data_IF_560080675347
#
_entry.id   IF_560080675347
#
_cell.length_a   1.000
_cell.length_b   1.000
_cell.length_c   1.000
_cell.angle_alpha   90.00
_cell.angle_beta   90.00
_cell.angle_gamma   90.00
#
_symmetry.space_group_name_H-M   'P 1'
#
loop_
_entity.id
_entity.type
_entity.pdbx_description
1 polymer ?
#
# COMPACT_ATOMS: atom_id res chain seq x y z
N UNK A 1 10.84 -6.28 12.35
CA UNK A 1 9.67 -6.27 11.55
C UNK A 1 10.23 -5.21 10.72
N UNK A 2 10.26 -5.32 9.24
CA UNK A 2 10.71 -4.68 8.30
C UNK A 2 9.76 -3.17 8.73
N UNK A 3 10.55 -1.96 8.39
CA UNK A 3 9.73 -0.26 8.73
C UNK A 3 8.87 -0.37 7.56
N UNK A 4 9.09 -0.46 6.26
CA UNK A 4 8.31 -0.10 5.32
C UNK A 4 7.11 -1.34 5.12
N UNK A 5 7.17 -2.50 5.35
CA UNK A 5 6.36 -3.22 5.62
C UNK A 5 5.49 -3.06 6.80
N UNK A 6 5.91 -2.40 7.93
CA UNK A 6 4.97 -1.89 8.77
C UNK A 6 3.94 -0.72 8.87
N UNK A 7 4.69 0.20 7.59
CA UNK A 7 4.32 1.45 7.42
C UNK A 7 3.10 0.99 6.19
N UNK A 8 3.18 0.37 5.32
CA UNK A 8 2.06 -0.32 4.30
C UNK A 8 1.18 -0.85 4.97
N UNK A 9 1.34 -1.86 6.05
CA UNK A 9 0.53 -2.66 6.34
C UNK A 9 -0.47 -1.61 7.69
N UNK A 10 0.03 -0.94 8.27
CA UNK A 10 -0.80 0.10 8.68
C UNK A 10 -1.86 1.03 8.16
N UNK A 11 -0.59 1.95 6.67
CA UNK A 11 -1.54 2.28 5.52
C UNK A 11 -3.04 1.95 5.09
N UNK A 12 -2.69 0.24 4.69
CA UNK A 12 -3.77 -1.01 4.45
C UNK A 12 -4.61 -1.08 5.29
N UNK A 13 -4.63 -1.27 6.47
CA UNK A 13 -5.67 -1.38 7.73
C UNK A 13 -6.63 -0.20 7.83
N UNK A 14 -5.77 1.25 7.96
CA UNK A 14 -6.55 2.05 7.96
C UNK A 14 -7.34 2.42 6.38
N UNK A 15 -7.07 2.00 5.66
CA UNK A 15 -7.51 1.90 3.86
C UNK A 15 -8.69 1.73 4.35
N UNK A 16 -8.58 0.00 4.29
CA UNK A 16 -9.67 -0.47 4.92
C UNK A 16 -10.83 -0.43 5.93
N UNK A 17 -10.52 0.29 6.97
CA UNK A 17 -11.19 0.88 7.62
C UNK A 17 -11.70 2.46 7.73
N UNK A 18 -11.93 2.44 6.30
CA UNK A 18 -12.12 4.19 5.89
C UNK A 18 -12.03 5.01 6.77
N UNK A 19 -10.60 4.76 7.10
CA UNK A 19 -10.05 6.04 7.79
C UNK A 19 -9.83 7.43 6.96
N UNK A 20 -9.77 8.66 7.57
CA UNK A 20 -9.11 9.79 6.97
C UNK A 20 -7.86 9.53 5.75
N UNK A 21 -8.54 10.03 4.50
CA UNK A 21 -7.71 9.63 3.51
C UNK A 21 -5.80 10.20 3.54
N UNK A 22 -5.76 11.41 3.70
CA UNK A 22 -4.85 12.05 4.50
C UNK A 22 -4.43 11.71 4.96
N UNK A 23 -4.81 10.31 6.39
CA UNK A 23 -4.05 10.10 7.32
C UNK A 23 -3.05 8.61 6.46
N UNK A 24 -3.97 7.78 5.60
CA UNK A 24 -3.24 6.88 4.76
C UNK A 24 -2.38 7.31 4.30
N UNK A 25 -2.09 8.41 3.45
CA UNK A 25 -1.46 8.88 2.92
C UNK A 25 -0.15 9.30 3.47
N UNK A 26 -0.04 9.67 4.78
CA UNK A 26 0.64 9.89 5.30
C UNK A 26 1.86 8.62 5.96
N UNK A 27 1.02 6.86 5.44
CA UNK A 27 1.95 6.39 6.15
C UNK A 27 2.72 5.64 4.74
N UNK A 28 1.69 5.56 3.93
CA UNK A 28 2.18 5.34 2.27
C UNK A 28 3.21 6.23 2.01
N UNK A 29 3.25 7.67 2.22
CA UNK A 29 4.79 8.54 1.81
C UNK A 29 5.38 8.24 3.33
N UNK A 30 5.73 8.00 4.29
CA UNK A 30 6.60 7.61 5.03
C UNK A 30 7.37 6.14 4.65
N UNK A 31 6.42 5.44 4.52
CA UNK A 31 6.97 4.14 3.31
C UNK A 31 8.23 4.67 2.45
N UNK A 32 7.39 5.35 1.74
CA UNK A 32 8.15 6.08 0.18
C UNK A 32 9.31 6.37 0.93
N UNK A 33 9.40 7.22 1.76
CA UNK A 33 10.35 7.91 1.85
C UNK A 33 11.90 7.10 2.89
N UNK A 34 10.86 6.05 3.25
CA UNK A 34 12.65 4.94 3.82
C UNK A 34 12.59 3.82 3.34
N UNK A 35 11.90 3.57 2.30
CA UNK A 35 12.30 2.98 0.92
C UNK A 35 13.29 3.63 -0.03
N UNK A 36 13.42 4.61 -0.59
CA UNK A 36 14.22 6.23 -1.13
C UNK A 36 15.52 6.14 -0.68
N UNK A 37 15.40 5.39 0.89
CA UNK A 37 17.07 6.05 1.43
C UNK A 37 17.99 4.88 0.91
N UNK A 38 19.05 5.14 0.90
CA UNK A 38 20.48 4.15 0.99
C UNK A 38 20.31 3.06 2.07
N UNK A 39 21.31 2.20 2.35
CA UNK A 39 21.27 1.46 3.20
C UNK A 39 21.92 2.25 4.54
N UNK A 40 22.79 3.10 4.23
CA UNK A 40 23.55 3.91 4.77
C UNK A 40 23.47 4.92 5.94
N UNK A 41 22.18 5.70 5.16
CA UNK A 41 21.58 6.28 5.74
C UNK A 41 20.15 6.14 6.86
N UNK A 42 19.49 4.58 6.38
CA UNK A 42 18.71 4.16 6.91
C UNK A 42 19.59 3.35 8.22
N UNK A 43 20.85 2.96 8.54
CA UNK A 43 21.70 2.55 10.12
C UNK A 43 21.95 3.61 10.15
N UNK A 44 22.34 5.40 9.68
CA UNK A 44 22.52 6.09 11.02
C UNK A 44 21.18 6.73 11.51
N UNK A 45 20.21 6.87 10.54
CA UNK A 45 18.83 6.93 11.52
C UNK A 45 17.95 6.07 12.20
N UNK A 46 18.56 4.90 11.78
CA UNK A 46 17.85 3.73 13.03
C UNK A 46 18.87 3.79 14.41
N UNK A 47 20.33 4.04 13.85
CA UNK A 47 21.03 3.93 15.13
C UNK A 47 20.84 5.42 16.34
N UNK A 48 20.88 6.10 15.58
CA UNK A 48 20.07 7.73 16.20
C UNK A 48 18.85 7.85 16.81
N UNK A 49 18.09 7.13 16.53
CA UNK A 49 16.26 7.10 16.12
C UNK A 49 16.21 8.49 16.09
N UNK A 50 16.53 8.95 14.89
CA UNK A 50 16.27 10.32 14.43
C UNK A 50 15.06 10.34 13.14
N UNK A 51 14.45 9.59 12.76
CA UNK A 51 13.66 9.30 12.05
C UNK A 51 12.53 10.58 11.88
N UNK A 52 12.05 11.28 12.97
CA UNK A 52 11.56 12.52 12.65
C UNK A 52 12.36 13.53 11.97
N UNK A 53 13.67 13.85 11.70
CA UNK A 53 14.48 14.56 11.20
C UNK A 53 14.18 14.45 9.65
N UNK A 54 13.70 13.48 8.99
CA UNK A 54 13.58 13.49 7.84
C UNK A 54 11.91 14.32 7.33
N UNK A 55 12.24 14.86 6.04
CA UNK A 55 11.38 15.67 5.98
C UNK A 55 10.20 14.94 5.29
N UNK A 56 8.70 15.03 6.02
CA UNK A 56 7.55 14.35 5.38
C UNK A 56 7.56 13.17 6.46
N UNK A 57 8.31 13.10 7.28
CA UNK A 57 8.25 12.00 8.31
C UNK A 57 7.67 12.90 10.09
N UNK A 58 6.43 12.38 10.11
CA UNK A 58 5.56 12.98 11.40
C UNK A 58 6.06 12.12 12.75
N UNK A 59 5.60 12.38 13.97
CA UNK A 59 5.75 11.82 15.16
C UNK A 59 5.55 10.37 14.93
N UNK A 60 4.18 10.01 14.36
CA UNK A 60 3.06 8.61 14.39
C UNK A 60 3.69 8.17 13.98
N UNK A 61 4.22 8.17 12.76
CA UNK A 61 5.11 7.60 11.62
C UNK A 61 6.54 7.34 12.05
N UNK A 62 7.56 8.07 12.62
CA UNK A 62 8.82 7.73 13.21
C UNK A 62 8.49 6.84 14.45
N UNK A 63 7.21 7.52 15.46
CA UNK A 63 6.89 6.18 16.37
C UNK A 63 6.99 4.41 15.64
N UNK A 64 6.70 4.48 14.98
CA UNK A 64 6.40 2.95 14.07
C UNK A 64 7.65 2.48 13.35
N UNK A 65 8.10 3.45 12.65
CA UNK A 65 9.32 3.03 12.20
C UNK A 65 10.88 3.20 13.55
N UNK A 66 10.48 3.77 14.40
CA UNK A 66 11.48 3.08 15.39
C UNK A 66 11.11 1.65 15.82
N UNK A 67 10.07 1.68 16.52
CA UNK A 67 9.31 0.03 16.47
C UNK A 67 9.96 -0.87 15.65
N UNK A 68 9.35 -0.94 14.69
CA UNK A 68 9.78 -1.68 13.48
C UNK A 68 11.02 -1.90 13.47
N UNK A 69 11.61 -1.07 13.46
CA UNK A 69 13.84 -0.72 13.25
C UNK A 69 14.31 -1.93 14.47
N UNK A 70 13.77 -1.46 15.49
CA UNK A 70 13.79 -2.44 17.00
C UNK A 70 13.60 -3.95 17.01
N UNK A 71 12.74 -4.16 15.89
CA UNK A 71 12.38 -6.00 15.73
C UNK A 71 11.22 -6.13 16.30
N UNK A 72 9.91 -5.24 16.64
CA UNK A 72 9.14 -4.91 17.51
C UNK A 72 8.13 -4.83 16.67
N UNK A 73 6.74 -5.36 16.64
CA UNK A 73 5.69 -4.82 16.00
C UNK A 73 5.06 -3.62 16.25
N UNK A 74 4.56 -2.96 15.91
CA UNK A 74 3.98 -1.43 16.00
C UNK A 74 2.86 -1.60 16.54
N UNK A 75 2.56 -1.35 17.75
CA UNK A 75 2.05 -0.76 18.67
C UNK A 75 0.72 -0.31 18.14
N UNK A 76 0.52 0.75 16.81
CA UNK A 76 -0.49 0.64 15.93
C UNK A 76 -1.00 -0.49 15.12
N UNK A 77 0.04 -0.67 14.51
CA UNK A 77 -0.51 -2.04 13.81
C UNK A 77 -1.27 -3.37 14.63
N UNK A 78 -0.26 -3.51 15.61
CA UNK A 78 -1.58 -4.51 16.69
C UNK A 78 -2.73 -4.52 16.61
N UNK A 79 -2.99 -2.13 17.27
CA UNK A 79 -4.52 -2.30 17.29
C UNK A 79 -5.39 -2.50 16.03
N UNK A 80 -4.50 -1.91 14.96
CA UNK A 80 -5.78 -2.15 13.99
C UNK A 80 -6.01 -3.46 13.44
N UNK A 81 -5.15 -4.38 13.48
CA UNK A 81 -5.43 -6.03 13.22
C UNK A 81 -6.49 -6.58 14.18
N UNK A 82 -6.26 -5.99 15.53
CA UNK A 82 -7.45 -6.50 16.60
C UNK A 82 -8.75 -5.70 16.39
N UNK A 83 -8.57 -4.25 15.75
CA UNK A 83 -9.56 -4.05 15.24
C UNK A 83 -10.81 -4.32 13.86
N UNK A 84 -9.67 -5.05 13.16
CA UNK A 84 -10.31 -5.34 12.01
C UNK A 84 -11.52 -5.92 11.76
N UNK A 85 -12.72 -4.84 10.86
CA UNK A 85 -13.64 -5.49 11.08
C UNK A 85 -14.05 -5.94 9.69
N UNK A 86 -15.20 -6.86 10.03
CA UNK A 86 -15.61 -8.08 9.05
C UNK A 86 -16.33 -6.85 7.86
N UNK A 87 -16.03 -6.97 6.03
CA UNK A 87 -16.57 -6.07 5.39
C UNK A 87 -18.14 -6.60 4.94
N UNK A 88 -18.67 -7.00 5.70
CA UNK A 88 -19.43 -7.79 5.43
C UNK A 88 -20.17 -8.40 3.71
N UNK A 89 -21.52 -8.35 3.53
CA UNK A 89 -21.60 -8.76 1.71
C UNK A 89 -21.79 -10.00 2.07
N UNK A 90 -21.69 -11.12 3.34
CA UNK A 90 -22.19 -12.57 3.16
C UNK A 90 -22.08 -13.20 1.53
N UNK A 91 -23.34 -13.61 1.20
CA UNK A 91 -22.80 -14.94 -0.20
C UNK A 91 -22.64 -14.18 -1.12
N UNK A 92 -23.32 -12.81 -1.51
CA UNK A 92 -23.00 -11.80 -2.64
C UNK A 92 -21.67 -12.10 -2.90
N UNK A 93 -20.42 -11.71 -1.85
CA UNK A 93 -18.92 -11.20 -1.46
C UNK A 93 -18.68 -12.51 -1.60
N UNK A 94 -19.17 -13.65 -1.37
CA UNK A 94 -18.57 -14.60 -1.39
C UNK A 94 -18.80 -15.46 -2.75
N UNK A 95 -19.69 -15.22 -3.96
CA UNK A 95 -19.75 -15.42 -5.22
C UNK A 95 -19.04 -14.97 -5.96
N UNK A 96 -18.85 -13.28 -5.63
CA UNK A 96 -17.67 -12.42 -6.47
C UNK A 96 -16.18 -13.61 -6.92
N UNK A 97 -15.95 -13.64 -8.32
CA UNK A 97 -15.19 -13.98 -8.80
C UNK A 97 -14.05 -13.33 -8.93
N UNK A 98 -14.36 -11.91 -9.07
CA UNK A 98 -13.64 -10.71 -9.77
C UNK A 98 -14.16 -9.39 -9.59
N UNK A 99 -12.85 -8.50 -10.08
CA UNK A 99 -13.29 -6.90 -9.82
C UNK A 99 -12.65 -6.52 -11.30
N UNK A 100 -13.68 -5.67 -11.73
CA UNK A 100 -13.42 -5.16 -13.24
C UNK A 100 -12.95 -3.82 -13.46
N UNK A 101 -12.98 -3.30 -12.38
CA UNK A 101 -12.97 -1.74 -11.86
C UNK A 101 -12.23 -1.26 -10.64
N UNK A 102 -10.68 -0.91 -11.14
CA UNK A 102 -9.96 -0.98 -10.11
C UNK A 102 -8.35 0.26 -10.48
N UNK A 103 -8.98 1.08 -9.38
CA UNK A 103 -7.88 2.53 -10.29
C UNK A 103 -7.22 2.56 -8.80
N UNK A 104 -5.40 2.76 -9.42
CA UNK A 104 -4.63 3.11 -8.91
C UNK A 104 -3.86 4.00 -8.34
N UNK A 105 -2.64 4.01 -7.76
CA UNK A 105 -2.18 5.44 -7.45
C UNK A 105 -1.61 5.93 -8.75
N UNK A 106 -1.79 5.52 -9.59
CA UNK A 106 -1.02 5.88 -11.40
C UNK A 106 -1.87 6.80 -11.90
N UNK A 107 -3.18 6.81 -11.49
CA UNK A 107 -4.22 7.83 -11.63
C UNK A 107 -5.08 8.25 -10.56
N UNK A 108 -6.00 7.93 -9.75
CA UNK A 108 -6.85 8.92 -9.06
C UNK A 108 -7.06 8.05 -7.88
N UNK A 109 -6.63 6.44 -7.50
CA UNK A 109 -6.70 5.56 -6.83
C UNK A 109 -5.25 6.22 -5.85
N UNK A 110 -5.73 5.52 -4.60
CA UNK A 110 -4.44 5.47 -3.19
C UNK A 110 -3.96 4.54 -3.06
N UNK A 111 -4.23 3.71 -3.54
CA UNK A 111 -3.21 2.44 -3.01
C UNK A 111 -2.44 1.73 -4.39
N UNK A 112 -0.86 1.47 -4.14
CA UNK A 112 -0.10 0.46 -5.49
C UNK A 112 -0.71 -0.32 -5.81
N UNK A 113 -0.11 -0.80 -7.11
CA UNK A 113 -0.89 -1.73 -7.79
C UNK A 113 -0.72 -3.33 -7.45
N UNK A 114 0.53 -3.32 -6.43
CA UNK A 114 0.88 -4.51 -5.71
C UNK A 114 -0.37 -4.79 -4.67
N UNK A 115 -0.02 -4.01 -3.81
CA UNK A 115 -1.38 -3.65 -2.71
C UNK A 115 -2.40 -4.08 -3.17
N UNK A 116 -2.91 -3.29 -4.14
CA UNK A 116 -4.38 -3.85 -5.17
C UNK A 116 -4.37 -5.38 -5.45
N UNK A 117 -3.38 -5.90 -6.04
CA UNK A 117 -3.25 -7.68 -6.38
C UNK A 117 -3.27 -7.95 -5.27
N UNK A 118 -2.62 -7.60 -4.07
CA UNK A 118 -2.32 -8.89 -3.07
C UNK A 118 -4.24 -8.39 -2.52
N UNK A 119 -4.48 -7.80 -2.12
CA UNK A 119 -5.96 -7.13 -1.49
C UNK A 119 -7.09 -8.38 -2.34
N UNK A 120 -7.40 -8.42 -3.75
CA UNK A 120 -8.13 -8.90 -4.51
C UNK A 120 -7.61 -10.51 -4.75
N UNK A 121 -6.23 -10.69 -4.35
CA UNK A 121 -6.14 -12.47 -3.62
C UNK A 121 -6.61 -12.56 -2.35
N UNK A 122 -6.41 -11.79 -1.33
CA UNK A 122 -7.29 -11.70 -0.01
C UNK A 122 -8.67 -12.51 -0.03
N UNK A 123 -9.10 -11.53 -1.07
CA UNK A 123 -10.82 -11.65 -1.27
C UNK A 123 -10.82 -12.68 -1.85
N UNK A 124 -9.90 -13.23 -2.51
CA UNK A 124 -10.47 -14.79 -2.89
C UNK A 124 -10.90 -14.20 -4.51
N UNK A 125 -10.45 -13.04 -5.19
CA UNK A 125 -10.66 -12.62 -6.47
C UNK A 125 -9.55 -13.43 -7.51
N UNK A 126 -10.31 -14.29 -8.28
CA UNK A 126 -9.61 -15.17 -9.63
C UNK A 126 -8.52 -13.89 -10.83
N UNK A 127 -9.57 -13.09 -10.52
CA UNK A 127 -9.08 -11.76 -11.28
C UNK A 127 -9.29 -10.63 -11.25
N UNK A 128 -8.55 -9.76 -11.62
CA UNK A 128 -9.02 -8.20 -11.88
C UNK A 128 -8.69 -7.27 -13.05
N UNK A 129 -9.49 -6.30 -13.35
CA UNK A 129 -9.04 -5.39 -14.02
C UNK A 129 -8.65 -4.30 -13.85
N UNK A 130 -7.41 -3.47 -14.17
CA UNK A 130 -6.90 -2.41 -13.60
C UNK A 130 -7.37 -1.48 -14.67
N UNK A 131 -8.01 -0.19 -14.30
CA UNK A 131 -9.07 0.28 -15.12
C UNK A 131 -8.53 1.75 -14.84
N UNK A 132 -7.33 2.35 -14.39
CA UNK A 132 -6.85 3.64 -14.33
C UNK A 132 -7.20 4.52 -15.78
N UNK A 133 -7.50 5.62 -15.19
CA UNK A 133 -7.63 6.84 -15.99
C UNK A 133 -7.15 7.19 -17.19
N UNK A 134 -7.64 7.27 -18.44
CA UNK A 134 -7.05 8.27 -19.72
C UNK A 134 -6.30 9.32 -19.86
N UNK A 135 -5.53 9.86 -20.45
CA UNK A 135 -4.94 10.88 -20.45
C UNK A 135 -5.46 12.47 -20.96
N UNK A 136 -6.73 12.09 -21.24
CA UNK A 136 -7.98 12.86 -21.59
C UNK A 136 -8.92 13.26 -19.88
N UNK A 137 -8.60 12.75 -19.50
CA UNK A 137 -9.13 12.86 -17.34
C UNK A 137 -7.95 13.56 -16.74
N UNK A 138 -7.75 14.61 -16.89
CA UNK A 138 -6.47 15.47 -16.18
C UNK A 138 -6.75 15.66 -14.92
N UNK A 139 -8.20 15.91 -14.07
CA UNK A 139 -8.13 16.02 -12.78
C UNK A 139 -7.63 14.60 -11.89
N UNK A 140 -7.93 13.25 -12.57
CA UNK A 140 -7.68 11.95 -12.36
C UNK A 140 -6.34 11.80 -12.60
N UNK A 141 -5.16 12.31 -13.05
CA UNK A 141 -4.04 12.47 -13.19
C UNK A 141 -3.92 11.16 -14.11
N UNK A 142 -4.71 11.21 -15.40
CA UNK A 142 -4.51 9.66 -16.44
C UNK A 142 -3.34 9.63 -16.73
N UNK A 143 -3.12 8.53 -17.19
CA UNK A 143 -2.11 7.96 -18.10
C UNK A 143 -2.08 8.69 -19.33
N UNK A 144 -0.55 8.83 -19.32
CA UNK A 144 0.05 9.13 -20.93
C UNK A 144 0.42 7.89 -21.32
N UNK A 145 0.55 7.60 -22.75
CA UNK A 145 0.81 6.21 -23.43
C UNK A 145 2.16 6.14 -22.86
N UNK A 146 3.25 6.57 -22.80
CA UNK A 146 4.10 6.43 -21.84
C UNK A 146 4.03 5.84 -20.58
N UNK A 147 3.48 6.34 -19.76
CA UNK A 147 2.94 5.73 -18.64
C UNK A 147 2.36 4.87 -18.72
N UNK A 148 1.37 4.50 -19.64
CA UNK A 148 0.74 3.21 -19.70
C UNK A 148 1.63 1.67 -19.68
N UNK A 149 2.78 2.43 -20.76
CA UNK A 149 3.62 1.29 -20.92
C UNK A 149 4.37 0.96 -19.80
N UNK A 150 4.70 1.91 -18.95
CA UNK A 150 5.91 1.26 -17.84
C UNK A 150 4.67 0.97 -16.84
N UNK A 151 3.01 0.94 -16.86
CA UNK A 151 2.54 0.62 -16.03
C UNK A 151 2.35 -0.97 -16.60
N UNK A 152 2.04 -1.69 -17.60
CA UNK A 152 2.07 -2.86 -18.01
C UNK A 152 3.39 -3.40 -18.09
N UNK A 153 4.66 -2.79 -17.71
CA UNK A 153 5.62 -3.29 -17.11
C UNK A 153 5.73 -4.02 -15.76
N UNK A 154 4.85 -3.12 -14.76
CA UNK A 154 4.86 -3.44 -13.69
C UNK A 154 4.10 -4.49 -13.30
N UNK A 155 2.79 -4.67 -13.97
CA UNK A 155 1.65 -5.27 -14.00
C UNK A 155 2.32 -6.68 -14.47
N UNK A 156 3.18 -6.66 -15.80
CA UNK A 156 4.03 -8.44 -16.08
C UNK A 156 4.68 -8.66 -15.10
N UNK A 157 5.60 -7.96 -14.00
CA UNK A 157 6.34 -7.82 -13.47
C UNK A 157 6.02 -8.62 -11.81
N UNK A 158 4.55 -8.51 -12.14
CA UNK A 158 3.66 -8.83 -11.00
C UNK A 158 2.60 -10.42 -11.01
N UNK A 159 2.99 -10.44 -12.53
CA UNK A 159 1.98 -11.52 -13.03
C UNK A 159 2.42 -13.52 -12.22
N UNK A 160 3.74 -13.11 -12.67
CA UNK A 160 4.66 -14.32 -11.88
C UNK A 160 4.46 -14.29 -10.58
N UNK A 161 4.20 -13.32 -9.84
CA UNK A 161 3.85 -13.38 -8.20
C UNK A 161 2.84 -14.15 -7.57
N UNK A 162 2.03 -13.08 -8.61
CA UNK A 162 0.43 -13.13 -8.04
C UNK A 162 0.04 -14.85 -9.16
N UNK A 163 0.14 -15.67 -9.95
CA UNK A 163 0.01 -16.70 -10.28
C UNK A 163 0.44 -17.99 -9.54
N UNK A 164 1.67 -17.66 -8.34
CA UNK A 164 2.05 -18.56 -7.96
C UNK A 164 0.89 -18.90 -6.46
N UNK A 165 0.25 -17.70 -6.35
CA UNK A 165 -0.71 -17.58 -4.89
C UNK A 165 -2.66 -18.40 -5.24
N UNK A 166 -2.35 -18.63 -6.63
CA UNK A 166 -3.43 -19.61 -7.20
C UNK A 166 -3.63 -20.86 -7.15
N UNK A 167 -2.56 -21.29 -6.94
CA UNK A 167 -2.07 -23.05 -7.01
C UNK A 167 -2.20 -23.52 -5.55
#
# INVERSE_FOLDING_TARGET
MDPVTALRQIAYYKDRSRQDPKRVMAYRRAADIIEGLDDAARERHGQADSWQSLPGIGPKTAKVISQAWSGREPDALVELRSAATDLGGGEVRAALRGDLHLHSNWSDGSAPIDEMMATAAELGHEYCALTDHSPRLTIANGLSPERLRKQLDVIDGLRDKFARCAS
#
